data_IF_688894725968
#
_entry.id   IF_688894725968
#
_cell.length_a   1.000
_cell.length_b   1.000
_cell.length_c   1.000
_cell.angle_alpha   90.00
_cell.angle_beta   90.00
_cell.angle_gamma   90.00
#
_symmetry.space_group_name_H-M   'P 1'
#
loop_
_entity.id
_entity.type
_entity.pdbx_description
1 polymer ?
#
# COMPACT_ATOMS: atom_id res chain seq x y z
N UNK A 1 -9.72 9.04 -29.72
CA UNK A 1 -9.19 9.38 -28.79
C UNK A 1 -8.00 10.03 -29.24
N UNK A 2 -7.61 11.11 -28.51
CA UNK A 2 -6.45 12.20 -28.83
C UNK A 2 -5.11 11.02 -27.33
N UNK A 3 -3.92 11.62 -28.14
CA UNK A 3 -2.81 10.51 -27.09
C UNK A 3 -2.78 11.59 -25.99
N UNK A 4 -3.20 13.03 -26.11
CA UNK A 4 -3.33 13.91 -24.61
C UNK A 4 -4.24 13.31 -23.93
N UNK A 5 -5.47 13.58 -24.05
CA UNK A 5 -6.92 13.08 -23.47
C UNK A 5 -6.52 11.25 -22.62
N UNK A 6 -5.36 10.60 -23.55
CA UNK A 6 -5.21 8.90 -22.35
C UNK A 6 -4.24 9.44 -21.58
N UNK A 7 -3.58 10.58 -21.25
CA UNK A 7 -2.70 10.91 -20.82
C UNK A 7 -2.90 11.71 -19.29
N UNK A 8 -4.04 12.57 -19.83
CA UNK A 8 -4.93 13.35 -18.65
C UNK A 8 -5.71 12.69 -17.87
N UNK A 9 -6.45 11.59 -18.35
CA UNK A 9 -7.07 10.48 -17.54
C UNK A 9 -6.00 9.45 -16.69
N UNK A 10 -5.35 8.88 -17.61
CA UNK A 10 -4.60 7.79 -16.60
C UNK A 10 -3.86 9.27 -15.41
N UNK A 11 -3.47 10.51 -15.06
CA UNK A 11 -3.32 11.05 -14.31
C UNK A 11 -4.01 10.92 -13.21
N UNK A 12 -5.20 11.13 -13.71
CA UNK A 12 -6.72 10.95 -12.99
C UNK A 12 -6.79 9.75 -12.48
N UNK A 13 -6.81 9.03 -12.60
CA UNK A 13 -6.79 7.27 -12.10
C UNK A 13 -5.81 7.08 -11.20
N UNK A 14 -4.31 7.66 -11.60
CA UNK A 14 -2.90 7.63 -10.99
C UNK A 14 -3.08 7.92 -9.32
N UNK A 15 -3.69 9.47 -9.47
CA UNK A 15 -4.32 10.50 -8.14
C UNK A 15 -5.22 9.72 -7.29
N UNK A 16 -6.25 8.91 -7.37
CA UNK A 16 -7.15 8.31 -6.66
C UNK A 16 -6.66 6.45 -6.15
N UNK A 17 -5.65 6.33 -7.83
CA UNK A 17 -5.14 4.84 -7.16
C UNK A 17 -4.14 4.83 -5.86
N UNK A 18 -3.59 6.18 -5.88
CA UNK A 18 -2.29 5.73 -5.24
C UNK A 18 -2.32 5.77 -3.64
N UNK A 19 -3.17 6.90 -2.98
CA UNK A 19 -3.99 6.81 -1.80
C UNK A 19 -4.61 5.57 -1.51
N UNK A 20 -5.36 4.91 -1.94
CA UNK A 20 -6.03 3.83 -1.86
C UNK A 20 -5.04 2.83 -1.65
N UNK A 21 -4.03 2.32 -2.43
CA UNK A 21 -2.96 1.64 -2.23
C UNK A 21 -2.31 1.72 -1.39
N UNK A 22 -1.64 3.19 -1.38
CA UNK A 22 -0.47 3.40 -0.46
C UNK A 22 -0.68 3.29 1.37
N UNK A 23 -1.80 3.57 1.31
CA UNK A 23 -2.68 3.70 3.15
C UNK A 23 -2.47 1.99 3.40
N UNK A 24 -3.28 1.17 2.88
CA UNK A 24 -2.72 -0.31 3.46
C UNK A 24 -1.24 -0.47 3.72
N UNK A 25 -0.68 -0.40 2.40
CA UNK A 25 0.86 -0.68 2.47
C UNK A 25 1.93 0.36 3.69
N UNK A 26 1.54 1.52 3.88
CA UNK A 26 2.12 2.32 5.11
C UNK A 26 1.57 1.74 6.40
N UNK A 27 0.56 1.32 6.76
CA UNK A 27 -0.15 0.97 7.99
C UNK A 27 0.37 -0.16 7.76
N UNK A 28 0.31 -1.03 6.90
CA UNK A 28 0.93 -2.62 7.25
C UNK A 28 2.65 -2.78 7.59
N UNK A 29 3.52 -1.51 6.64
CA UNK A 29 4.86 -1.71 6.98
C UNK A 29 5.05 -0.80 8.53
N UNK A 30 4.53 0.25 8.43
CA UNK A 30 4.33 0.52 9.99
C UNK A 30 4.07 0.02 11.25
N UNK A 31 3.31 -0.33 10.92
CA UNK A 31 2.46 -1.36 12.36
C UNK A 31 3.54 -2.61 12.52
N UNK A 32 4.15 -3.48 11.23
CA UNK A 32 5.17 -4.19 11.61
C UNK A 32 6.78 -3.62 12.27
N UNK A 33 6.70 -2.67 11.01
CA UNK A 33 8.24 -2.14 11.80
C UNK A 33 7.76 -1.46 13.29
N UNK A 34 7.03 -0.68 13.57
CA UNK A 34 6.61 -0.51 14.88
C UNK A 34 6.73 -1.44 16.14
N UNK A 35 6.00 -2.90 15.89
CA UNK A 35 5.79 -3.96 16.28
C UNK A 35 7.81 -4.60 16.99
N UNK A 36 8.30 -4.68 15.48
CA UNK A 36 9.28 -5.30 15.78
C UNK A 36 10.24 -4.56 16.92
N UNK A 37 10.28 -2.67 16.49
CA UNK A 37 10.66 -2.15 17.54
C UNK A 37 10.45 -1.95 19.24
N UNK A 38 9.08 -2.60 19.29
CA UNK A 38 8.72 -2.56 20.85
C UNK A 38 9.20 -3.39 20.83
N UNK A 39 8.87 -4.22 20.40
CA UNK A 39 9.42 -5.75 20.77
C UNK A 39 11.03 -5.84 21.38
N UNK A 40 11.50 -5.28 20.70
CA UNK A 40 12.88 -4.87 21.11
C UNK A 40 13.41 -4.14 22.57
N UNK A 41 12.75 -3.73 22.96
CA UNK A 41 12.28 -2.48 24.07
C UNK A 41 11.59 -3.83 25.16
N UNK A 42 11.14 -4.86 24.75
CA UNK A 42 10.84 -5.99 25.52
C UNK A 42 8.86 -5.56 26.30
N UNK A 43 7.95 -5.16 24.79
CA UNK A 43 6.69 -4.32 24.41
C UNK A 43 6.13 -5.38 23.69
N UNK A 44 5.64 -6.27 24.09
CA UNK A 44 4.71 -7.13 23.56
C UNK A 44 3.08 -6.45 22.95
N UNK A 45 3.26 -5.68 22.23
CA UNK A 45 2.21 -4.88 21.32
C UNK A 45 1.47 -6.07 20.14
N UNK A 46 1.01 -6.94 20.60
CA UNK A 46 0.21 -8.11 19.48
C UNK A 46 -1.36 -7.43 19.20
N UNK A 47 -1.36 -6.11 19.28
CA UNK A 47 -2.72 -5.87 18.41
C UNK A 47 -1.90 -5.07 17.60
N UNK A 48 -0.50 -4.70 17.65
CA UNK A 48 0.24 -4.11 16.00
C UNK A 48 -0.14 -5.36 15.08
N UNK A 49 0.05 -6.52 15.63
CA UNK A 49 0.65 -7.71 14.55
C UNK A 49 -1.52 -8.30 14.21
N UNK A 50 -2.27 -7.61 14.89
CA UNK A 50 -3.79 -7.46 14.31
C UNK A 50 -4.12 -6.96 13.39
N UNK A 51 -3.26 -5.71 13.53
CA UNK A 51 -3.63 -4.19 12.62
C UNK A 51 -2.79 -4.61 11.30
N UNK A 52 -1.38 -5.24 11.55
CA UNK A 52 -0.46 -5.87 10.03
C UNK A 52 -0.98 -6.72 9.25
N UNK A 53 -1.82 -7.62 9.93
CA UNK A 53 -2.71 -8.84 9.22
C UNK A 53 -3.67 -8.41 8.63
N UNK A 54 -4.64 -7.29 8.81
CA UNK A 54 -5.87 -6.80 8.11
C UNK A 54 -6.88 -7.35 9.39
N UNK A 55 -6.83 -7.20 10.70
CA UNK A 55 -7.55 -7.42 11.86
C UNK A 55 -7.74 -6.04 12.39
N UNK A 56 -8.82 -5.47 11.77
CA UNK A 56 -9.15 -3.73 12.44
C UNK A 56 -10.15 -4.11 13.58
N UNK A 57 -10.74 -5.53 14.76
CA UNK A 57 -11.43 -6.02 15.19
C UNK A 57 -12.85 -5.92 15.08
N UNK A 58 -14.07 -5.00 14.55
CA UNK A 58 -14.64 -5.50 13.97
C UNK A 58 -14.89 -5.86 12.28
N UNK A 59 -13.86 -5.16 11.85
CA UNK A 59 -13.83 -5.85 10.36
C UNK A 59 -12.37 -6.61 9.71
N UNK A 60 -12.61 -7.81 9.60
CA UNK A 60 -11.36 -8.70 9.73
C UNK A 60 -11.09 -9.18 8.22
N UNK A 61 -10.45 -8.43 7.82
CA UNK A 61 -9.74 -8.74 6.57
C UNK A 61 -8.96 -9.48 6.53
N UNK A 62 -8.49 -10.42 7.58
CA UNK A 62 -7.06 -11.24 7.21
C UNK A 62 -7.30 -12.09 6.39
N UNK A 63 -8.50 -13.20 6.03
CA UNK A 63 -8.19 -13.72 4.83
C UNK A 63 -8.29 -13.51 3.22
N UNK A 64 -7.69 -12.49 3.64
CA UNK A 64 -8.01 -11.28 1.44
C UNK A 64 -6.83 -10.37 1.89
N UNK A 65 -6.73 -9.65 2.74
CA UNK A 65 -5.65 -8.69 3.40
C UNK A 65 -4.15 -8.97 2.54
N UNK A 66 -3.67 -10.00 2.59
CA UNK A 66 -2.19 -10.28 2.43
C UNK A 66 -2.19 -10.28 0.69
N UNK A 67 -3.08 -10.86 0.25
CA UNK A 67 -3.42 -11.09 -0.99
C UNK A 67 -3.66 -9.83 -1.96
N UNK A 68 -4.62 -8.76 -0.84
CA UNK A 68 -4.72 -7.57 -1.36
C UNK A 68 -3.56 -6.64 -1.17
N UNK A 69 -2.73 -6.27 -0.68
CA UNK A 69 -1.60 -6.15 -0.22
C UNK A 69 -0.37 -6.37 -0.96
N UNK A 70 -0.20 -7.19 -1.35
CA UNK A 70 0.84 -8.03 -2.42
C UNK A 70 0.21 -7.42 -3.61
N UNK A 71 -0.74 -7.78 -4.28
CA UNK A 71 -1.35 -7.30 -5.28
C UNK A 71 -0.92 -5.50 -5.69
N UNK A 72 -1.45 -5.32 -4.32
CA UNK A 72 -1.46 -3.02 -4.14
C UNK A 72 0.30 -3.09 -4.56
N UNK A 73 0.78 -3.78 -3.55
CA UNK A 73 2.49 -3.76 -3.84
C UNK A 73 2.88 -3.61 -5.24
N UNK A 74 2.33 -4.61 -5.96
CA UNK A 74 2.88 -4.71 -7.38
C UNK A 74 2.69 -3.71 -8.25
N UNK A 75 1.44 -3.40 -8.19
CA UNK A 75 0.34 -2.71 -9.28
C UNK A 75 1.30 -1.03 -8.80
N UNK A 76 1.45 -0.59 -7.51
CA UNK A 76 2.13 0.58 -7.20
C UNK A 76 4.01 0.61 -7.86
N UNK A 77 4.40 -0.70 -7.43
CA UNK A 77 5.79 -0.66 -7.93
C UNK A 77 6.07 -0.33 -9.31
N UNK A 78 5.23 -1.16 -9.96
CA UNK A 78 5.30 -1.29 -11.43
C UNK A 78 4.34 0.28 -11.93
N UNK A 79 3.98 1.00 -11.61
CA UNK A 79 3.56 2.11 -12.07
C UNK A 79 4.54 3.31 -11.91
N UNK A 80 5.22 2.98 -10.38
CA UNK A 80 6.57 3.75 -9.85
C UNK A 80 7.33 3.78 -10.89
N UNK A 81 8.22 2.36 -10.99
CA UNK A 81 8.95 2.30 -11.79
C UNK A 81 8.85 2.63 -13.60
N UNK A 82 7.67 2.45 -14.34
CA UNK A 82 7.45 3.37 -14.91
C UNK A 82 7.55 4.32 -15.17
N UNK A 83 6.59 5.18 -14.39
CA UNK A 83 7.32 6.44 -14.24
C UNK A 83 8.38 6.81 -13.90
N UNK A 84 9.67 6.75 -13.30
CA UNK A 84 10.59 7.08 -13.04
C UNK A 84 11.83 6.64 -14.80
N UNK A 85 11.43 5.41 -15.30
CA UNK A 85 12.01 5.27 -16.48
C UNK A 85 11.40 5.89 -18.12
N UNK A 86 10.44 6.66 -17.65
CA UNK A 86 9.94 7.85 -18.52
C UNK A 86 10.80 8.67 -18.85
N UNK A 87 11.32 9.25 -20.21
CA UNK A 87 11.92 10.25 -19.90
C UNK A 87 11.15 11.50 -19.85
N UNK A 88 11.91 12.15 -19.15
CA UNK A 88 11.00 13.88 -19.47
C UNK A 88 11.62 14.63 -20.61
N UNK A 89 10.19 14.60 -21.47
CA UNK A 89 10.98 15.74 -23.05
C UNK A 89 9.68 16.52 -22.82
#
# INVERSE_FOLDING_TARGET
>A
MSQRQLSRRARKVHRWLVPIAALPLLITAGTGSLYSLLLEQGIDAFWLLKIHTGNFGVLNLQPVYPMLLGGLTVIVTISGAAMLLKPSR
#
